data_IF_862098721374
#
_entry.id   IF_862098721374
#
_cell.length_a   1.000
_cell.length_b   1.000
_cell.length_c   1.000
_cell.angle_alpha   90.00
_cell.angle_beta   90.00
_cell.angle_gamma   90.00
#
_symmetry.space_group_name_H-M   'P 1'
#
loop_
_entity.id
_entity.type
_entity.pdbx_description
1 polymer ?
#
# COMPACT_ATOMS: atom_id res chain seq x y z
N UNK A 1 -14.02 -21.96 -12.08
CA UNK A 1 -13.07 -20.05 -11.99
C UNK A 1 -12.82 -20.57 -10.29
N UNK A 2 -11.38 -19.41 -10.39
CA UNK A 2 -10.88 -19.69 -9.76
C UNK A 2 -11.45 -18.51 -8.81
N UNK A 3 -11.04 -18.90 -7.31
CA UNK A 3 -11.44 -18.04 -6.09
C UNK A 3 -10.39 -17.24 -5.37
N UNK A 4 -10.94 -16.01 -4.89
CA UNK A 4 -9.94 -15.19 -3.97
C UNK A 4 -10.36 -14.32 -3.05
N UNK A 5 -9.85 -14.37 -2.22
CA UNK A 5 -10.23 -13.12 -1.01
C UNK A 5 -8.92 -12.05 -1.49
N UNK A 6 -9.27 -10.96 -1.59
CA UNK A 6 -8.94 -9.75 -0.95
C UNK A 6 -9.47 -8.59 0.17
N UNK A 7 -8.89 -8.71 1.29
CA UNK A 7 -8.98 -7.64 2.55
C UNK A 7 -8.75 -6.70 2.31
N UNK A 8 -9.26 -5.61 2.69
CA UNK A 8 -8.70 -4.17 2.52
C UNK A 8 -9.17 -4.05 1.50
N UNK A 9 -10.13 -4.48 0.40
CA UNK A 9 -10.86 -4.09 -1.03
C UNK A 9 -11.48 -2.79 -1.10
N UNK A 10 -12.12 -1.96 -0.18
CA UNK A 10 -12.41 -0.89 -0.14
C UNK A 10 -11.11 0.55 -0.25
N UNK A 11 -10.10 -0.33 0.11
CA UNK A 11 -8.52 0.60 0.25
C UNK A 11 -8.13 0.99 -1.35
N UNK A 12 -7.16 1.51 -1.52
CA UNK A 12 -6.14 2.58 -2.32
C UNK A 12 -6.45 1.22 -3.26
N UNK A 13 -4.77 0.16 -2.44
CA UNK A 13 -4.52 -0.96 -3.46
C UNK A 13 -5.46 -2.15 -3.94
N UNK A 14 -6.54 -2.25 -2.35
CA UNK A 14 -7.25 -3.36 -2.64
C UNK A 14 -8.15 -3.47 -3.82
N UNK A 15 -8.81 -2.06 -4.08
CA UNK A 15 -9.67 -1.67 -4.91
C UNK A 15 -9.02 -2.23 -6.05
N UNK A 16 -7.66 -1.19 -6.78
CA UNK A 16 -6.84 -1.70 -7.79
C UNK A 16 -6.94 -3.50 -8.02
N UNK A 17 -6.44 -3.98 -6.92
CA UNK A 17 -6.62 -5.34 -7.20
C UNK A 17 -7.86 -6.70 -7.52
N UNK A 18 -8.84 -5.74 -6.65
CA UNK A 18 -10.14 -6.22 -7.00
C UNK A 18 -10.35 -6.15 -8.56
N UNK A 19 -10.21 -5.03 -9.34
CA UNK A 19 -10.13 -4.66 -10.64
C UNK A 19 -9.46 -5.81 -11.44
N UNK A 20 -8.04 -5.77 -10.90
CA UNK A 20 -7.26 -6.45 -11.55
C UNK A 20 -7.97 -7.87 -11.51
N UNK A 21 -8.11 -9.24 -10.87
CA UNK A 21 -8.50 -10.07 -11.01
C UNK A 21 -9.69 -10.47 -11.07
N UNK A 22 -10.84 -9.58 -10.93
CA UNK A 22 -11.98 -9.76 -11.95
C UNK A 22 -11.79 -9.58 -13.71
N UNK A 23 -10.96 -8.97 -14.00
CA UNK A 23 -10.70 -8.68 -15.68
C UNK A 23 -9.62 -10.04 -15.53
N UNK A 24 -8.74 -10.58 -14.77
CA UNK A 24 -8.39 -11.84 -15.47
C UNK A 24 -9.14 -13.27 -15.03
N UNK A 25 -10.77 -13.64 -14.51
CA UNK A 25 -11.73 -13.92 -14.64
C UNK A 25 -11.68 -14.54 -13.47
N UNK A 26 -11.32 -13.97 -12.44
CA UNK A 26 -11.29 -14.50 -11.37
C UNK A 26 -13.25 -14.61 -10.10
N UNK A 27 -13.49 -15.03 -9.36
CA UNK A 27 -14.66 -14.80 -8.84
C UNK A 27 -13.48 -14.12 -7.43
N UNK A 28 -14.07 -12.84 -7.12
CA UNK A 28 -13.32 -12.12 -6.14
C UNK A 28 -14.79 -11.86 -4.74
N UNK A 29 -13.92 -12.05 -3.65
CA UNK A 29 -14.70 -11.94 -2.71
C UNK A 29 -13.94 -10.37 -1.92
N UNK A 30 -13.98 -8.89 -1.71
CA UNK A 30 -13.62 -8.06 -1.06
C UNK A 30 -14.22 -8.38 0.18
N UNK A 31 -13.12 -8.20 1.36
CA UNK A 31 -13.35 -7.66 2.75
C UNK A 31 -12.65 -6.53 3.38
N UNK A 32 -13.77 -5.49 3.95
CA UNK A 32 -12.93 -4.29 4.48
C UNK A 32 -14.14 -3.96 5.70
N UNK A 33 -13.10 -4.05 6.61
CA UNK A 33 -14.10 -3.36 7.81
C UNK A 33 -14.84 -1.48 7.84
N UNK A 34 -14.24 -0.84 6.77
CA UNK A 34 -14.30 0.51 6.25
C UNK A 34 -13.73 1.80 7.22
N UNK A 35 -12.84 0.86 8.14
CA UNK A 35 -11.93 2.20 9.15
C UNK A 35 -11.49 3.29 8.53
N UNK A 36 -10.98 2.56 7.23
CA UNK A 36 -10.08 3.72 5.78
C UNK A 36 -10.48 3.33 4.96
N UNK A 37 -10.96 2.45 4.27
CA UNK A 37 -11.20 1.87 3.17
C UNK A 37 -12.80 2.89 3.07
N UNK A 38 -12.61 3.25 1.43
CA UNK A 38 -14.11 3.86 0.93
C UNK A 38 -14.79 3.09 -0.04
N UNK A 39 -16.24 2.82 0.29
CA UNK A 39 -16.55 1.93 -0.72
C UNK A 39 -17.01 2.58 -1.92
N UNK A 40 -16.68 3.77 -2.41
CA UNK A 40 -16.96 4.92 -3.61
C UNK A 40 -15.81 4.14 -4.35
N UNK A 41 -14.62 3.09 -4.19
CA UNK A 41 -13.50 2.69 -4.66
C UNK A 41 -14.12 1.26 -5.47
N UNK A 42 -15.23 0.94 -4.90
CA UNK A 42 -15.52 -0.55 -5.32
C UNK A 42 -16.88 -0.70 -5.73
N UNK A 43 -17.81 0.72 -5.59
CA UNK A 43 -19.13 0.70 -6.69
C UNK A 43 -19.53 -0.04 -7.25
N UNK A 44 -18.60 0.11 -8.29
CA UNK A 44 -18.50 0.19 -9.86
C UNK A 44 -18.61 -1.63 -10.14
N UNK A 45 -18.24 -2.11 -9.15
CA UNK A 45 -17.77 -4.04 -9.07
C UNK A 45 -19.12 -4.24 -8.32
N UNK A 46 -20.38 -3.83 -7.60
CA UNK A 46 -21.49 -4.57 -6.87
C UNK A 46 -22.33 -4.87 -8.37
N UNK A 47 -22.29 -4.61 -9.11
CA UNK A 47 -23.31 -4.92 -10.16
C UNK A 47 -22.74 -6.41 -10.99
N UNK A 48 -21.37 -6.62 -10.74
CA UNK A 48 -20.79 -7.79 -11.38
C UNK A 48 -20.65 -9.17 -10.55
N UNK A 49 -21.47 -10.03 -11.32
CA UNK A 49 -21.30 -11.66 -10.97
C UNK A 49 -20.62 -12.01 -10.05
N UNK A 50 -19.18 -11.44 -10.40
CA UNK A 50 -17.79 -12.05 -10.25
C UNK A 50 -17.52 -11.34 -8.72
N UNK A 51 -18.44 -10.69 -7.97
CA UNK A 51 -17.99 -9.94 -7.40
C UNK A 51 -18.92 -10.00 -5.73
N UNK A 52 -18.34 -10.88 -4.48
CA UNK A 52 -19.01 -10.53 -3.48
C UNK A 52 -18.35 -9.04 -2.46
N UNK A 53 -18.99 -8.61 -1.76
CA UNK A 53 -18.66 -8.06 -0.59
C UNK A 53 -18.96 -8.59 0.46
N UNK A 54 -17.65 -8.18 2.00
CA UNK A 54 -18.13 -8.76 2.92
C UNK A 54 -17.69 -7.27 3.88
N UNK A 55 -18.39 -6.87 4.61
CA UNK A 55 -18.19 -6.00 5.74
C UNK A 55 -17.55 -6.75 7.03
N UNK A 56 -16.46 -6.81 7.30
CA UNK A 56 -15.88 -7.67 7.90
C UNK A 56 -14.35 -7.17 8.71
N UNK A 57 -14.03 -7.13 9.90
CA UNK A 57 -13.00 -7.03 10.79
C UNK A 57 -11.81 -8.26 10.67
N UNK A 58 -10.91 -8.05 9.51
CA UNK A 58 -10.30 -9.21 9.62
C UNK A 58 -9.07 -9.81 11.12
N UNK A 59 -9.19 -9.16 12.48
CA UNK A 59 -9.12 -8.79 13.22
C UNK A 59 -9.81 -9.86 14.36
N UNK A 60 -11.25 -10.10 13.46
CA UNK A 60 -12.28 -11.13 14.31
C UNK A 60 -11.92 -12.18 13.64
N UNK A 61 -12.56 -13.61 13.96
CA UNK A 61 -12.62 -14.72 13.29
C UNK A 61 -13.24 -14.83 11.78
N UNK A 62 -12.35 -14.63 11.13
CA UNK A 62 -12.64 -14.80 9.43
C UNK A 62 -13.20 -16.53 9.00
N UNK A 63 -14.28 -16.27 8.24
CA UNK A 63 -14.95 -17.18 7.56
C UNK A 63 -15.43 -17.21 6.22
N UNK A 64 -15.19 -18.11 5.25
CA UNK A 64 -15.48 -18.06 4.12
C UNK A 64 -16.14 -19.25 3.78
N UNK A 65 -17.14 -19.09 3.17
CA UNK A 65 -18.05 -20.38 2.34
C UNK A 65 -17.08 -21.08 1.30
N UNK A 66 -17.04 -21.81 1.16
CA UNK A 66 -16.58 -22.88 -0.32
C UNK A 66 -15.82 -23.14 -0.36
N UNK A 67 -14.64 -23.21 -1.39
CA UNK A 67 -13.37 -23.40 -1.65
C UNK A 67 -12.75 -21.81 -1.77
N UNK A 68 -11.71 -21.76 -1.86
CA UNK A 68 -10.92 -20.38 -1.97
C UNK A 68 -9.20 -20.83 -1.92
N UNK A 69 -8.87 -20.44 -3.09
CA UNK A 69 -7.72 -20.82 -4.17
C UNK A 69 -6.58 -20.05 -3.63
N UNK A 70 -6.91 -18.44 -3.53
CA UNK A 70 -6.32 -17.15 -2.61
C UNK A 70 -6.30 -16.80 -2.01
N UNK A 71 -6.08 -15.76 -0.97
CA UNK A 71 -6.02 -14.96 -0.39
C UNK A 71 -4.69 -13.85 -0.43
N UNK A 72 -5.50 -12.32 -0.68
CA UNK A 72 -4.28 -11.53 -0.47
C UNK A 72 -4.47 -10.61 0.72
N UNK A 73 -3.67 -10.69 1.80
CA UNK A 73 -3.96 -9.72 2.73
C UNK A 73 -3.25 -8.54 2.70
N UNK A 74 -4.25 -7.11 2.15
CA UNK A 74 -3.88 -5.70 2.14
C UNK A 74 -4.44 -4.97 3.16
N UNK A 75 -5.34 -5.22 4.51
CA UNK A 75 -6.26 -5.00 5.21
C UNK A 75 -5.23 -4.41 6.32
N UNK A 76 -4.84 -2.61 6.30
CA UNK A 76 -4.12 -2.19 7.33
C UNK A 76 -4.27 -0.85 7.32
N UNK A 77 -4.27 0.13 7.87
CA UNK A 77 -4.40 1.31 8.25
C UNK A 77 -2.64 1.48 8.27
N UNK A 78 -2.30 1.98 6.60
CA UNK A 78 -0.77 2.10 6.12
C UNK A 78 -0.46 3.82 6.06
N UNK A 79 -1.30 4.79 6.30
CA UNK A 79 -1.14 6.13 6.34
C UNK A 79 -0.45 6.42 7.75
N UNK A 80 0.46 7.34 7.57
CA UNK A 80 0.95 7.62 9.02
C UNK A 80 -0.22 8.77 9.70
N UNK A 81 -0.92 9.37 8.82
CA UNK A 81 -2.21 10.36 10.32
C UNK A 81 -3.25 8.91 10.52
N UNK A 82 -3.17 7.90 10.05
CA UNK A 82 -4.59 6.92 10.42
C UNK A 82 -3.69 5.90 11.14
N UNK A 83 -2.79 5.73 11.61
CA UNK A 83 -2.17 4.67 12.38
C UNK A 83 -1.58 5.15 13.18
N UNK A 84 -1.06 6.20 13.36
CA UNK A 84 -1.03 7.23 14.81
C UNK A 84 -2.42 7.61 15.72
N UNK A 85 -3.38 7.60 14.64
CA UNK A 85 -4.61 7.62 15.81
C UNK A 85 -5.27 6.75 15.72
N UNK A 86 -4.94 5.14 15.29
CA UNK A 86 -5.48 3.91 15.45
C UNK A 86 -4.29 3.05 15.62
N UNK A 87 -3.44 3.20 16.47
CA UNK A 87 -2.31 3.07 17.15
C UNK A 87 -2.85 0.65 17.35
N UNK A 88 -3.47 0.88 18.31
CA UNK A 88 -4.06 -0.62 18.88
C UNK A 88 -4.70 -1.78 17.80
N UNK A 89 -5.61 -0.59 16.96
CA UNK A 89 -6.21 -1.23 15.58
C UNK A 89 -5.02 -1.81 14.66
N UNK A 90 -3.96 -1.15 14.03
CA UNK A 90 -2.97 -1.42 13.34
C UNK A 90 -2.12 -2.53 13.89
N UNK A 91 -1.68 -2.55 15.27
CA UNK A 91 -1.35 -4.03 15.84
C UNK A 91 -1.87 -5.34 15.74
N UNK A 92 -3.56 -5.00 16.04
CA UNK A 92 -4.47 -6.34 16.04
C UNK A 92 -4.67 -6.20 14.67
N UNK A 93 -4.79 -5.52 13.81
CA UNK A 93 -4.91 -5.95 12.20
C UNK A 93 -3.54 -6.94 11.54
N UNK A 94 -2.20 -6.33 12.03
CA UNK A 94 -1.13 -7.17 11.72
C UNK A 94 -0.56 -8.13 12.38
N UNK A 95 -1.17 -8.62 13.79
CA UNK A 95 -1.05 -9.84 14.59
C UNK A 95 -2.20 -10.50 14.48
N UNK A 96 -3.76 -10.43 15.01
CA UNK A 96 -4.18 -11.67 14.98
C UNK A 96 -4.76 -11.69 13.83
N UNK A 97 -5.23 -10.24 12.43
CA UNK A 97 -5.54 -10.33 11.43
C UNK A 97 -4.78 -11.09 10.42
N UNK A 98 -3.62 -10.86 10.51
CA UNK A 98 -2.61 -11.95 9.64
C UNK A 98 -2.76 -13.48 10.20
N UNK A 99 -2.57 -13.99 11.69
CA UNK A 99 -3.35 -15.03 12.33
C UNK A 99 -4.05 -15.74 11.86
N UNK A 100 -5.69 -15.22 12.01
CA UNK A 100 -6.80 -15.52 11.49
C UNK A 100 -6.44 -16.17 9.36
N UNK A 101 -5.86 -14.97 8.90
CA UNK A 101 -5.93 -15.59 7.61
C UNK A 101 -5.17 -16.30 7.04
N UNK A 102 -4.15 -16.42 7.75
CA UNK A 102 -3.32 -18.06 7.98
C UNK A 102 -3.88 -19.14 7.97
N UNK A 103 -4.43 -19.16 9.10
CA UNK A 103 -5.30 -20.07 9.78
C UNK A 103 -6.71 -20.34 8.73
N UNK A 104 -7.38 -19.66 8.01
CA UNK A 104 -7.92 -19.79 6.96
C UNK A 104 -7.16 -20.38 5.29
N UNK A 105 -6.26 -19.90 5.41
CA UNK A 105 -5.14 -20.24 4.33
C UNK A 105 -4.85 -21.42 3.94
N UNK A 106 -4.23 -22.06 6.05
CA UNK A 106 -3.99 -23.62 5.97
C UNK A 106 -4.93 -24.69 6.00
N UNK A 107 -6.53 -24.17 6.45
CA UNK A 107 -7.59 -24.90 6.07
C UNK A 107 -8.63 -24.80 4.73
N UNK A 108 -8.31 -23.97 3.87
CA UNK A 108 -8.88 -23.58 2.72
C UNK A 108 -7.73 -24.76 2.07
N UNK A 109 -6.13 -24.94 2.23
CA UNK A 109 -5.03 -25.32 1.45
C UNK A 109 -5.33 -23.58 0.06
N UNK A 110 -5.42 -22.71 0.72
CA UNK A 110 -5.26 -21.68 -0.20
C UNK A 110 -3.92 -21.01 -0.34
N UNK A 111 -3.47 -20.31 -1.15
CA UNK A 111 -2.07 -19.48 -1.20
C UNK A 111 -2.52 -18.53 -0.91
N UNK A 112 -1.88 -17.86 -0.02
CA UNK A 112 -1.63 -16.19 0.53
C UNK A 112 -0.38 -15.73 0.22
N UNK A 113 -0.75 -14.39 -0.12
CA UNK A 113 0.01 -13.54 -0.02
C UNK A 113 -0.21 -11.79 0.84
N UNK A 114 0.69 -11.95 1.81
CA UNK A 114 0.79 -10.86 2.53
C UNK A 114 1.68 -9.33 2.30
N UNK A 115 0.95 -8.46 2.32
CA UNK A 115 1.59 -7.18 2.01
C UNK A 115 2.42 -6.68 3.31
N UNK A 116 3.37 -6.85 3.39
CA UNK A 116 4.23 -5.80 3.68
C UNK A 116 5.24 -4.25 3.06
N UNK A 117 5.93 -4.08 3.31
CA UNK A 117 6.12 -2.74 3.19
C UNK A 117 7.48 -2.44 3.37
N UNK A 118 8.43 -1.18 2.87
CA UNK A 118 9.67 -0.58 2.76
C UNK A 118 9.79 -0.39 4.31
N UNK A 119 8.76 0.30 4.82
CA UNK A 119 8.99 0.81 6.38
C UNK A 119 9.55 -0.72 7.25
N UNK A 120 9.63 -1.92 6.81
CA UNK A 120 10.61 -3.13 7.52
C UNK A 120 11.74 -2.60 7.41
N UNK A 121 12.47 -1.84 6.91
CA UNK A 121 13.77 -1.09 6.99
C UNK A 121 14.29 -0.32 7.46
N UNK A 122 13.41 0.89 8.26
CA UNK A 122 13.21 1.82 9.20
C UNK A 122 13.64 3.00 8.55
N UNK A 123 14.87 3.70 9.46
CA UNK A 123 15.60 4.32 8.58
C UNK A 123 17.05 3.81 8.10
N UNK A 124 16.85 3.70 6.42
CA UNK A 124 17.73 2.39 6.07
C UNK A 124 19.19 2.63 5.78
N UNK A 125 20.64 2.07 6.81
CA UNK A 125 22.08 2.10 6.74
C UNK A 125 22.38 1.45 5.44
N UNK A 126 21.53 0.70 4.71
CA UNK A 126 21.92 0.00 2.74
C UNK A 126 21.19 1.03 2.15
N UNK A 127 21.71 1.24 1.10
CA UNK A 127 20.85 1.80 0.13
C UNK A 127 21.71 1.77 -1.37
N UNK A 128 20.40 0.89 -2.51
CA UNK A 128 19.53 0.71 -2.27
C UNK A 128 18.61 -0.25 -1.41
N UNK A 129 17.77 -0.31 -0.71
CA UNK A 129 17.62 -1.09 0.23
C UNK A 129 17.08 -2.66 -0.54
N UNK A 130 17.90 -3.18 -0.15
CA UNK A 130 17.86 -5.11 -0.61
C UNK A 130 17.21 -6.15 -0.18
N UNK A 131 16.13 -6.80 -0.12
CA UNK A 131 15.58 -7.96 0.80
C UNK A 131 16.28 -8.46 2.03
N UNK A 132 17.99 -8.67 1.87
CA UNK A 132 18.38 -9.66 2.59
C UNK A 132 19.11 -8.17 3.77
N UNK A 133 18.82 -7.40 3.66
CA UNK A 133 18.78 -6.16 4.76
C UNK A 133 17.43 -5.82 5.79
N UNK A 134 18.30 -6.48 6.80
CA UNK A 134 17.18 -6.68 8.30
C UNK A 134 16.22 -5.57 8.41
N UNK A 135 16.88 -4.09 8.13
CA UNK A 135 16.17 -2.76 8.86
C UNK A 135 17.06 -2.25 9.63
N UNK A 136 16.86 -1.35 9.93
CA UNK A 136 17.31 -0.15 10.78
C UNK A 136 15.60 0.47 12.04
N UNK A 137 15.40 -0.11 12.14
CA UNK A 137 13.81 0.16 13.14
C UNK A 137 13.84 0.50 14.49
N UNK A 138 12.98 1.49 15.22
CA UNK A 138 13.10 1.99 16.24
C UNK A 138 11.70 1.44 16.48
N UNK A 139 11.74 0.64 17.36
CA UNK A 139 10.67 -0.17 18.03
C UNK A 139 9.50 0.78 18.58
N UNK A 140 10.11 1.22 19.71
CA UNK A 140 9.07 2.14 20.40
C UNK A 140 8.62 3.27 20.09
N UNK A 141 9.21 3.74 18.82
CA UNK A 141 9.19 4.67 17.99
C UNK A 141 7.41 5.36 17.79
N UNK A 142 6.91 6.96 16.76
CA UNK A 142 6.21 7.07 16.91
C UNK A 142 5.63 5.93 15.52
N UNK A 143 6.43 5.69 14.88
CA UNK A 143 6.33 4.72 13.30
C UNK A 143 6.33 3.36 13.73
N UNK A 144 6.91 2.76 15.08
CA UNK A 144 7.17 1.22 15.69
C UNK A 144 6.03 0.62 15.63
N UNK A 145 4.96 1.45 16.00
CA UNK A 145 3.25 1.02 15.67
C UNK A 145 3.43 0.12 14.46
N UNK A 146 3.55 0.74 13.17
CA UNK A 146 3.13 0.23 11.74
C UNK A 146 4.15 -0.70 11.50
N UNK A 147 5.47 -0.18 12.01
CA UNK A 147 6.84 -0.63 11.52
C UNK A 147 6.79 -1.96 12.39
N UNK A 148 6.43 -1.99 13.30
CA UNK A 148 6.43 -3.55 14.10
C UNK A 148 5.69 -4.35 13.56
N UNK A 149 3.96 -3.82 13.71
CA UNK A 149 2.80 -4.96 12.94
C UNK A 149 3.66 -5.22 11.88
N UNK A 150 4.12 -4.96 10.56
CA UNK A 150 4.55 -5.28 9.73
C UNK A 150 5.57 -6.39 9.72
N UNK A 151 6.50 -6.16 10.12
CA UNK A 151 7.86 -7.12 10.64
C UNK A 151 7.28 -8.01 11.48
N UNK A 152 6.32 -8.01 12.18
CA UNK A 152 5.78 -9.55 12.97
C UNK A 152 4.87 -9.93 12.11
N UNK A 153 4.28 -9.45 11.09
CA UNK A 153 3.59 -9.77 10.04
C UNK A 153 4.17 -10.84 9.32
N UNK A 154 5.60 -10.38 8.82
CA UNK A 154 6.22 -11.36 7.65
C UNK A 154 6.58 -12.84 8.67
N UNK A 155 7.18 -11.89 9.84
CA UNK A 155 7.69 -13.06 10.51
C UNK A 155 6.75 -14.15 11.03
N UNK A 156 5.50 -13.82 11.35
CA UNK A 156 4.12 -15.00 11.30
C UNK A 156 3.64 -15.88 10.09
N UNK A 157 4.13 -14.90 9.06
CA UNK A 157 4.01 -15.76 7.62
C UNK A 157 4.88 -16.68 7.15
N UNK A 158 5.93 -16.51 7.82
CA UNK A 158 7.09 -17.55 7.24
C UNK A 158 7.05 -18.71 8.37
N UNK A 159 6.48 -18.69 9.59
CA UNK A 159 6.98 -19.24 10.83
C UNK A 159 5.28 -20.45 9.93
N UNK A 160 4.44 -20.20 10.21
CA UNK A 160 2.89 -20.61 9.55
C UNK A 160 3.42 -21.79 7.52
N UNK A 161 4.31 -20.75 7.13
CA UNK A 161 5.20 -21.57 5.78
C UNK A 161 6.53 -22.58 6.62
N UNK A 162 6.72 -22.52 7.54
CA UNK A 162 8.05 -23.52 7.48
C UNK A 162 7.61 -24.75 8.60
N UNK A 163 6.16 -24.32 9.46
CA UNK A 163 5.60 -25.60 10.42
C UNK A 163 4.55 -26.01 9.75
N UNK A 164 3.58 -25.18 8.75
CA UNK A 164 2.47 -25.90 8.48
C UNK A 164 2.26 -26.15 6.48
N UNK A 165 3.46 -25.50 6.69
CA UNK A 165 3.61 -25.87 4.98
C UNK A 165 2.43 -24.96 4.21
N UNK A 166 2.00 -23.99 4.46
CA UNK A 166 1.30 -22.98 3.71
C UNK A 166 2.06 -22.26 2.56
N UNK A 167 1.26 -21.94 1.81
CA UNK A 167 1.42 -21.66 0.45
C UNK A 167 2.00 -19.98 0.94
N UNK A 168 3.12 -19.30 1.08
CA UNK A 168 3.07 -17.82 1.53
C UNK A 168 3.48 -17.40 0.84
N UNK A 169 3.30 -15.62 0.25
CA UNK A 169 4.29 -15.24 -0.57
C UNK A 169 4.17 -13.39 0.51
N UNK A 170 5.11 -12.73 0.26
CA UNK A 170 4.89 -11.61 1.26
C UNK A 170 5.61 -10.76 -0.24
N UNK A 171 5.35 -9.53 -0.80
CA UNK A 171 5.36 -8.18 -1.03
C UNK A 171 5.85 -6.97 -0.06
N UNK A 172 7.24 -6.49 -0.43
CA UNK A 172 7.53 -5.45 0.18
C UNK A 172 7.45 -4.31 -0.78
N UNK A 173 5.93 -3.20 -0.03
CA UNK A 173 5.88 -2.38 -0.81
C UNK A 173 6.34 -1.13 -0.98
N UNK A 174 7.09 -0.93 -1.65
CA UNK A 174 7.58 0.79 -1.78
C UNK A 174 6.46 1.85 -2.01
N UNK A 175 6.58 3.09 -2.18
CA UNK A 175 5.82 4.17 -2.03
C UNK A 175 5.18 4.16 -3.53
N UNK A 176 3.76 3.95 -2.73
CA UNK A 176 3.27 3.49 -4.19
C UNK A 176 2.06 4.76 -4.33
N UNK A 177 1.35 5.18 -5.98
CA UNK A 177 0.65 6.37 -6.01
C UNK A 177 -0.38 5.98 -7.25
N UNK A 178 -1.37 6.68 -7.42
CA UNK A 178 -2.38 6.57 -8.72
C UNK A 178 -3.97 7.36 -7.90
N UNK A 179 -4.63 6.68 -8.69
CA UNK A 179 -6.13 6.95 -8.39
C UNK A 179 -6.59 6.53 -7.18
N UNK A 180 -7.72 6.84 -6.56
CA UNK A 180 -8.39 6.31 -5.44
C UNK A 180 -7.38 6.60 -3.86
N UNK A 181 -6.45 6.86 -4.29
CA UNK A 181 -5.18 7.79 -2.69
C UNK A 181 -6.22 8.62 -2.54
N UNK A 182 -6.43 8.67 -0.83
CA UNK A 182 -6.87 9.96 -0.55
C UNK A 182 -6.10 11.36 -0.55
N UNK A 183 -6.63 12.43 -0.66
CA UNK A 183 -5.90 13.45 -0.50
C UNK A 183 -5.27 13.57 0.72
N UNK A 184 -6.01 13.77 1.82
CA UNK A 184 -5.69 13.74 3.36
C UNK A 184 -5.38 12.66 3.65
N UNK A 185 -4.00 11.73 2.61
CA UNK A 185 -3.66 10.46 3.72
C UNK A 185 -2.40 10.44 3.87
N UNK A 186 -1.80 12.01 3.62
CA UNK A 186 -0.81 12.39 4.56
C UNK A 186 0.89 12.07 4.04
N UNK A 187 0.42 10.88 2.65
CA UNK A 187 1.71 11.69 2.05
C UNK A 187 2.14 12.50 1.10
N UNK A 188 3.18 12.60 1.02
CA UNK A 188 3.55 12.94 0.28
C UNK A 188 3.05 13.92 -1.22
N UNK A 189 2.97 12.96 -2.05
CA UNK A 189 2.31 13.47 -3.27
C UNK A 189 0.74 13.40 -3.19
N UNK A 190 -0.32 12.90 -2.48
CA UNK A 190 -1.51 13.24 -2.62
C UNK A 190 -1.96 15.28 -2.15
N UNK A 191 -0.70 15.28 -1.22
CA UNK A 191 -0.76 16.29 -0.07
C UNK A 191 -0.51 17.40 -1.11
N UNK A 192 0.79 17.34 -1.98
CA UNK A 192 1.16 18.44 -2.89
C UNK A 192 0.04 18.29 -4.10
N UNK A 193 -0.79 17.22 -5.00
CA UNK A 193 -1.57 17.33 -5.78
C UNK A 193 -3.02 18.18 -5.04
N UNK A 194 -2.95 17.91 -3.64
CA UNK A 194 -4.18 18.28 -2.84
C UNK A 194 -4.05 20.00 -2.57
N UNK A 195 -2.99 20.56 -2.60
CA UNK A 195 -2.38 21.92 -2.02
C UNK A 195 -2.78 22.88 -2.91
N UNK A 196 -1.91 22.17 -4.21
CA UNK A 196 -2.10 22.65 -5.39
C UNK A 196 -3.31 23.16 -5.59
N UNK A 197 -4.24 22.02 -6.01
CA UNK A 197 -5.60 22.49 -6.39
C UNK A 197 -6.32 23.27 -5.57
N UNK A 198 -6.52 23.28 -4.47
CA UNK A 198 -6.88 23.97 -3.12
C UNK A 198 -6.23 25.89 -3.49
N UNK A 199 -5.26 25.84 -4.33
CA UNK A 199 -4.31 27.27 -4.30
C UNK A 199 -3.86 27.19 -2.83
N UNK A 200 -3.00 26.45 -2.11
CA UNK A 200 -2.24 26.62 -1.12
C UNK A 200 -0.97 26.24 -1.14
N UNK A 201 -0.35 26.64 -0.54
CA UNK A 201 1.29 26.65 -0.77
C UNK A 201 2.00 24.84 -0.58
N UNK A 202 2.26 24.40 -1.23
CA UNK A 202 3.45 23.00 -1.14
C UNK A 202 4.47 23.17 0.24
N UNK A 203 3.87 22.09 1.25
CA UNK A 203 4.52 21.91 2.26
C UNK A 203 5.17 20.89 2.26
N UNK A 204 7.14 21.64 2.28
CA UNK A 204 8.17 20.26 2.09
C UNK A 204 8.24 20.23 3.69
N UNK A 205 8.87 19.35 3.92
CA UNK A 205 9.67 19.33 5.20
C UNK A 205 10.88 18.91 5.01
N UNK A 206 11.56 19.25 6.25
CA UNK A 206 12.76 19.59 6.16
C UNK A 206 13.82 20.64 5.03
N UNK A 207 14.63 20.67 4.39
CA UNK A 207 14.87 21.07 3.36
C UNK A 207 14.64 20.58 1.85
N UNK A 208 13.63 19.49 2.21
CA UNK A 208 13.76 18.56 0.71
C UNK A 208 14.46 18.10 0.29
N UNK A 209 15.84 17.61 0.61
CA UNK A 209 16.82 16.77 0.03
C UNK A 209 16.59 15.55 0.57
N UNK A 210 15.84 14.75 1.21
CA UNK A 210 15.33 13.81 1.32
C UNK A 210 14.63 13.10 -0.01
N UNK A 211 15.13 11.41 -0.08
CA UNK A 211 14.40 11.38 -1.25
C UNK A 211 13.57 10.25 -1.03
N UNK A 212 13.37 9.89 -2.24
CA UNK A 212 12.08 8.60 -2.19
C UNK A 212 11.85 8.38 -4.16
N UNK A 213 11.71 7.24 -4.02
CA UNK A 213 11.06 6.72 -5.04
C UNK A 213 9.73 6.11 -5.05
N UNK A 214 8.96 6.91 -6.32
CA UNK A 214 7.60 6.24 -6.36
C UNK A 214 7.03 5.23 -7.67
N UNK A 215 6.57 4.70 -7.34
CA UNK A 215 5.41 3.33 -8.20
C UNK A 215 4.39 4.07 -8.81
N UNK A 216 3.86 3.58 -9.49
CA UNK A 216 2.18 3.63 -10.43
C UNK A 216 1.77 2.37 -10.11
N UNK A 217 0.65 2.87 -9.60
CA UNK A 217 -0.11 1.83 -9.40
C UNK A 217 -0.43 0.56 -10.12
N UNK A 218 -0.24 0.24 -11.31
CA UNK A 218 -0.47 -0.43 -12.46
C UNK A 218 0.69 -1.43 -12.14
N UNK A 219 1.42 -0.37 -12.48
CA UNK A 219 3.34 -1.58 -12.25
C UNK A 219 3.08 -2.43 -10.78
N UNK A 220 2.44 -2.10 -9.48
CA UNK A 220 2.58 -2.39 -8.54
C UNK A 220 1.66 -3.99 -8.49
N UNK A 221 0.45 -3.23 -8.94
CA UNK A 221 -0.81 -4.40 -9.39
C UNK A 221 -0.06 -5.41 -10.04
N UNK A 222 0.34 -5.02 -10.84
CA UNK A 222 1.30 -6.30 -12.05
C UNK A 222 2.15 -7.18 -11.31
N UNK A 223 3.18 -6.56 -10.52
CA UNK A 223 4.33 -6.93 -9.72
C UNK A 223 3.68 -7.97 -8.64
N UNK A 224 2.48 -7.55 -7.90
CA UNK A 224 1.98 -8.49 -6.77
C UNK A 224 0.92 -9.34 -7.57
N UNK A 225 0.74 -9.30 -8.83
CA UNK A 225 -0.15 -10.53 -9.54
C UNK A 225 0.77 -11.60 -10.09
N UNK A 226 1.66 -11.10 -10.42
CA UNK A 226 2.73 -12.25 -10.85
C UNK A 226 3.71 -12.94 -9.57
N UNK A 227 3.90 -12.45 -8.84
CA UNK A 227 4.34 -12.67 -7.01
C UNK A 227 3.22 -14.16 -6.87
N UNK A 228 1.94 -13.44 -6.56
CA UNK A 228 1.23 -14.37 -6.18
C UNK A 228 0.92 -15.41 -7.01
N UNK A 229 1.65 -15.74 -7.79
CA UNK A 229 1.14 -16.93 -9.28
C UNK A 229 2.27 -17.49 -9.28
N UNK A 230 4.00 -16.74 -8.74
CA UNK A 230 5.24 -17.67 -8.37
C UNK A 230 5.26 -18.69 -7.16
N UNK A 231 6.28 -19.47 -7.20
CA UNK A 231 6.80 -20.54 -6.75
C UNK A 231 7.28 -19.82 -5.65
N UNK A 232 8.10 -18.57 -5.30
CA UNK A 232 8.57 -18.08 -4.52
C UNK A 232 8.21 -17.42 -3.17
N UNK A 233 8.24 -17.49 -1.87
CA UNK A 233 7.71 -17.63 -0.39
C UNK A 233 8.59 -16.87 0.07
N UNK A 234 9.98 -15.97 -0.23
CA UNK A 234 10.51 -15.28 0.78
C UNK A 234 10.11 -13.83 -0.09
N UNK A 235 10.37 -12.53 1.12
CA UNK A 235 9.62 -11.41 0.67
C UNK A 235 10.43 -11.36 -0.89
N UNK A 236 10.05 -10.06 -1.51
CA UNK A 236 9.83 -9.49 -2.34
C UNK A 236 9.97 -8.21 -2.73
N UNK A 237 11.07 -7.11 -2.80
CA UNK A 237 10.74 -5.71 -3.30
C UNK A 237 10.08 -5.78 -4.50
N UNK A 238 8.90 -4.76 -4.30
CA UNK A 238 7.83 -4.19 -5.24
C UNK A 238 7.97 -2.68 -5.02
N UNK A 239 8.29 -2.21 -6.54
CA UNK A 239 8.66 -0.68 -6.57
C UNK A 239 9.44 0.03 -7.47
N UNK A 240 9.87 1.34 -7.77
CA UNK A 240 10.15 2.32 -8.32
C UNK A 240 11.46 2.69 -8.30
N UNK A 241 12.60 2.24 -8.73
CA UNK A 241 14.02 2.53 -8.33
C UNK A 241 14.43 3.93 -8.79
N UNK A 242 13.25 4.73 -9.83
CA UNK A 242 13.86 5.91 -10.00
C UNK A 242 13.50 7.21 -8.93
N UNK A 243 14.44 7.34 -7.88
CA UNK A 243 14.67 8.31 -6.56
C UNK A 243 14.80 9.94 -7.36
N UNK A 244 14.16 10.41 -6.38
CA UNK A 244 13.91 12.12 -6.38
C UNK A 244 14.16 12.48 -5.16
N UNK A 245 14.63 13.69 -4.90
CA UNK A 245 14.45 14.70 -3.60
C UNK A 245 12.46 14.90 -3.34
N UNK A 246 12.37 15.32 -2.68
CA UNK A 246 11.09 15.79 -2.27
C UNK A 246 11.07 17.41 -2.80
N UNK A 247 12.10 17.85 -2.92
CA UNK A 247 11.98 19.46 -3.64
C UNK A 247 11.65 19.31 -4.87
N UNK A 248 12.55 18.41 -5.61
CA UNK A 248 12.52 18.43 -6.79
C UNK A 248 11.05 17.67 -7.34
N UNK A 249 10.48 17.15 -6.40
CA UNK A 249 9.07 16.31 -6.54
C UNK A 249 7.94 17.16 -6.65
N UNK A 250 8.27 18.45 -5.60
CA UNK A 250 7.45 19.63 -5.37
C UNK A 250 7.40 20.37 -7.06
N UNK A 251 8.74 20.64 -7.18
CA UNK A 251 8.52 21.49 -8.78
C UNK A 251 8.08 20.82 -9.51
N UNK A 252 8.15 19.23 -9.98
CA UNK A 252 7.76 18.69 -10.68
C UNK A 252 5.99 18.92 -10.38
N UNK A 253 5.63 18.75 -9.76
CA UNK A 253 3.84 18.70 -9.24
C UNK A 253 3.31 20.32 -9.59
N UNK A 254 4.54 21.55 -9.03
CA UNK A 254 4.00 23.11 -9.65
C UNK A 254 4.05 22.84 -11.04
N UNK A 255 4.89 22.50 -12.00
CA UNK A 255 5.04 22.54 -13.27
C UNK A 255 3.72 21.92 -14.01
N UNK A 256 3.11 20.41 -13.51
CA UNK A 256 1.92 19.40 -13.86
C UNK A 256 0.94 20.27 -13.79
N UNK A 257 1.06 21.15 -12.66
CA UNK A 257 -0.85 21.20 -12.45
C UNK A 257 -0.90 22.84 -12.83
N UNK A 258 0.10 23.49 -12.88
CA UNK A 258 0.32 25.19 -13.31
C UNK A 258 0.09 25.79 -12.38
N UNK A 259 0.02 25.80 -11.37
CA UNK A 259 -0.57 26.38 -9.88
C UNK A 259 0.80 27.54 -9.84
N UNK A 260 0.17 28.40 -9.53
CA UNK A 260 0.88 30.02 -9.14
C UNK A 260 1.68 29.96 -7.43
N UNK A 261 1.83 28.41 -6.41
CA UNK A 261 1.76 28.49 -5.47
C UNK A 261 3.29 28.03 -5.48
N UNK A 262 4.05 28.83 -3.79
CA UNK A 262 5.55 27.99 -3.95
C UNK A 262 5.55 26.89 -3.02
N UNK A 263 6.62 26.57 -2.91
CA UNK A 263 6.97 25.76 -1.81
C UNK A 263 7.39 26.74 -0.46
N UNK A 264 6.57 25.97 0.26
CA UNK A 264 7.13 26.54 1.73
C UNK A 264 7.69 25.07 2.93
N UNK A 265 8.77 25.45 3.27
CA UNK A 265 9.49 24.59 4.09
C UNK A 265 9.17 24.93 5.60
N UNK A 266 8.79 23.51 6.37
CA UNK A 266 8.10 23.35 7.47
C UNK A 266 9.44 22.21 8.32
N UNK A 267 9.13 22.25 9.81
CA UNK A 267 10.24 21.50 10.64
C UNK A 267 10.40 19.77 9.77
N UNK A 268 11.23 19.09 9.88
CA UNK A 268 11.29 17.63 9.45
C UNK A 268 10.52 16.97 10.98
N UNK A 269 9.65 16.07 10.52
CA UNK A 269 8.96 15.26 11.77
C UNK A 269 9.74 14.33 11.98
N UNK A 270 9.71 13.91 13.60
CA UNK A 270 10.87 12.91 14.50
C UNK A 270 10.67 11.28 13.27
N UNK A 271 11.78 10.70 12.86
CA UNK A 271 12.25 9.34 12.85
C UNK A 271 11.21 9.23 11.46
N UNK A 272 11.42 10.14 10.62
CA UNK A 272 11.42 10.55 9.12
C UNK A 272 12.56 9.78 8.57
N UNK A 273 12.21 9.08 7.26
CA UNK A 273 13.73 8.13 6.72
C UNK A 273 13.78 9.41 5.72
N UNK A 274 15.39 9.31 6.11
CA UNK A 274 16.56 10.25 5.12
C UNK A 274 16.34 9.56 3.44
N UNK A 275 16.02 8.45 3.16
CA UNK A 275 16.06 7.84 1.68
C UNK A 275 15.11 6.93 2.16
N UNK A 276 14.60 6.34 0.98
CA UNK A 276 13.97 5.22 0.40
C UNK A 276 13.84 4.88 -1.21
N UNK A 277 14.76 3.71 -1.47
CA UNK A 277 14.52 3.52 -2.86
C UNK A 277 14.86 1.67 -3.02
N UNK A 278 14.02 1.07 -3.92
CA UNK A 278 14.21 0.09 -4.19
C UNK A 278 14.88 -1.23 -4.72
N UNK A 279 16.01 -1.66 -3.68
CA UNK A 279 16.46 -2.71 -5.00
C UNK A 279 15.39 -4.02 -5.74
N UNK A 280 15.33 -3.77 -6.68
CA UNK A 280 14.59 -4.63 -7.69
C UNK A 280 14.88 -5.81 -8.34
N UNK A 281 16.23 -5.60 -8.07
CA UNK A 281 16.93 -7.01 -8.57
C UNK A 281 15.88 -8.98 -9.00
N UNK A 282 15.62 -8.77 -7.17
CA UNK A 282 15.23 -9.90 -7.54
C UNK A 282 13.42 -9.95 -8.02
N UNK A 283 12.85 -8.90 -7.65
CA UNK A 283 11.58 -8.77 -8.68
C UNK A 283 12.22 -9.38 -10.29
N UNK A 284 12.96 -8.34 -10.72
CA UNK A 284 13.77 -8.67 -12.00
C UNK A 284 13.87 -10.06 -12.59
N UNK A 285 15.03 -10.83 -11.54
CA UNK A 285 15.27 -12.27 -11.99
C UNK A 285 14.31 -13.04 -11.82
N UNK A 286 13.02 -13.03 -10.73
CA UNK A 286 11.96 -14.33 -10.00
C UNK A 286 10.69 -14.11 -11.09
N UNK A 287 10.75 -12.60 -11.06
CA UNK A 287 9.46 -12.12 -11.54
C UNK A 287 9.09 -11.97 -12.90
N UNK A 288 10.30 -11.64 -13.33
CA UNK A 288 10.75 -10.99 -14.70
C UNK A 288 10.09 -9.45 -14.68
N UNK A 289 9.56 -8.92 -13.69
CA UNK A 289 9.31 -7.80 -13.65
C UNK A 289 10.06 -6.17 -13.39
N UNK A 290 9.54 -5.57 -14.33
CA UNK A 290 9.70 -4.44 -13.59
C UNK A 290 8.82 -2.89 -13.78
N UNK A 291 8.79 -1.83 -13.25
CA UNK A 291 8.08 -1.17 -13.63
C UNK A 291 8.04 0.01 -15.02
N UNK A 292 6.96 -0.14 -15.30
CA UNK A 292 6.76 0.39 -17.20
C UNK A 292 6.79 1.89 -17.15
N UNK A 293 5.78 2.34 -16.11
CA UNK A 293 5.12 3.80 -16.36
C UNK A 293 6.17 5.16 -15.69
N UNK A 294 6.61 5.51 -16.57
CA UNK A 294 7.53 6.40 -15.86
C UNK A 294 6.93 7.18 -15.01
N UNK A 295 7.81 8.63 -14.33
CA UNK A 295 6.70 8.89 -13.36
C UNK A 295 6.07 10.70 -13.46
N UNK A 296 6.19 10.83 -14.62
CA UNK A 296 5.81 11.77 -15.60
C UNK A 296 4.30 11.60 -16.49
N UNK A 297 4.03 10.58 -16.76
CA UNK A 297 2.67 9.88 -17.24
C UNK A 297 1.96 9.30 -16.17
N UNK A 298 2.29 8.73 -14.89
CA UNK A 298 2.02 8.07 -14.04
C UNK A 298 1.40 9.05 -12.99
N UNK A 299 2.24 10.63 -13.01
CA UNK A 299 1.38 11.91 -12.18
C UNK A 299 0.14 12.49 -13.12
N UNK A 300 0.98 12.41 -14.81
CA UNK A 300 -0.53 12.73 -15.56
C UNK A 300 -2.01 12.39 -14.97
N UNK A 301 -1.77 11.09 -15.10
CA UNK A 301 -3.08 10.20 -15.04
C UNK A 301 -3.25 10.66 -13.64
N UNK A 302 -2.64 10.32 -12.52
CA UNK A 302 -3.38 10.21 -10.89
C UNK A 302 -3.81 12.00 -10.86
N UNK A 303 -2.77 13.29 -11.47
CA UNK A 303 -3.59 14.54 -11.24
C UNK A 303 -5.36 14.75 -12.14
N UNK A 304 -5.45 13.98 -13.35
CA UNK A 304 -6.32 14.22 -13.96
C UNK A 304 -7.56 13.38 -13.19
N UNK A 305 -7.33 12.79 -12.50
CA UNK A 305 -8.15 11.47 -11.25
C UNK A 305 -8.72 13.24 -10.21
N UNK A 306 -7.59 13.06 -9.47
CA UNK A 306 -7.91 14.05 -8.28
C UNK A 306 -8.73 15.77 -8.90
N UNK A 307 -8.14 16.02 -9.91
CA UNK A 307 -8.50 17.25 -10.79
C UNK A 307 -10.54 17.08 -10.72
N UNK A 308 -10.76 15.90 -10.94
CA UNK A 308 -12.24 15.50 -11.21
C UNK A 308 -12.94 15.30 -9.74
N UNK A 309 -12.54 15.56 -8.80
CA UNK A 309 -13.02 14.90 -7.34
C UNK A 309 -13.77 16.31 -7.62
N UNK A 310 -14.94 15.97 -6.72
CA UNK A 310 -16.29 17.00 -6.55
C UNK A 310 -15.38 18.00 -5.40
N UNK A 311 -16.22 19.12 -5.24
CA UNK A 311 -15.52 20.78 -4.66
C UNK A 311 -15.66 19.89 -3.06
N UNK A 312 -16.49 18.93 -2.36
CA UNK A 312 -16.78 18.27 -1.00
C UNK A 312 -15.19 17.56 -0.93
N UNK A 313 -15.07 16.86 -1.89
CA UNK A 313 -14.16 15.73 -1.59
C UNK A 313 -12.40 16.30 -1.56
N UNK A 314 -12.54 17.46 -2.61
CA UNK A 314 -11.26 18.59 -2.62
C UNK A 314 -10.77 18.64 -1.18
N UNK A 315 -12.16 19.40 -0.49
CA UNK A 315 -11.90 20.09 0.71
C UNK A 315 -12.16 19.60 1.98
N UNK A 316 -12.63 18.37 1.82
CA UNK A 316 -12.44 17.19 2.89
C UNK A 316 -11.27 16.95 3.48
N UNK A 317 -10.87 17.67 4.39
CA UNK A 317 -9.64 18.06 5.20
C UNK A 317 -9.63 16.60 6.66
N UNK A 318 -11.35 16.67 6.84
CA UNK A 318 -12.15 16.28 8.05
C UNK A 318 -11.12 14.64 7.83
N UNK A 319 -10.61 14.24 9.17
CA UNK A 319 -10.10 13.43 9.47
C UNK A 319 -10.82 12.19 9.98
N UNK A 320 -11.06 10.85 9.17
CA UNK A 320 -12.31 10.35 10.32
C UNK A 320 -12.37 9.40 11.28
N UNK A 321 -11.55 10.17 12.18
CA UNK A 321 -11.40 9.93 13.43
C UNK A 321 -11.27 11.21 14.50
N UNK A 322 -12.06 12.30 13.78
CA UNK A 322 -12.33 13.70 14.46
C UNK A 322 -13.70 12.84 16.05
#
# INVERSE_FOLDING_TARGET
MKRILITGAAGFLGSHLCDRFISEGYNVIGMDNLITGDLKNIEHLFSKKEFEFYHHDVSKFVFVPGELDYILHFASPASPIDYLKIPIQTLKVGSLGTHNLLGLARAKKARILVASTSEVYGDPLVHPQNEDYWGHVNPIGPRGVYDEAKRFQEAITMAYHNIHQVETRIVRIFNTYGPRMRLNDGRVLPAFIGQALRGEDLSVFGNGNQTRSFCYVDDLIEGIYRLLLSDYHLPVNIGNPDEITIKEFAEEIIKLTGTKQKIAFHPLPTDDPKQRQPDITRAKAILKWEPKINRAEGLKRTYEYFKNLSPEELYNTAHRFN
#
